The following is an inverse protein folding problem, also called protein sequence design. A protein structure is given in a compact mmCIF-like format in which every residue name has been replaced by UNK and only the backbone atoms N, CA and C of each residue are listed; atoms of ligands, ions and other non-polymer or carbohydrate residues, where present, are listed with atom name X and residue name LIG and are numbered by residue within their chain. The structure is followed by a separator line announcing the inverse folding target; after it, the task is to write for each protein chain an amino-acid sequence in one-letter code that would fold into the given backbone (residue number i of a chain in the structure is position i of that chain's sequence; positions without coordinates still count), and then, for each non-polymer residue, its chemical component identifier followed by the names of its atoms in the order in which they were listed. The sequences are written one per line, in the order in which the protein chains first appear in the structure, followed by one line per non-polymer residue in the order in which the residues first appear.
data_IF_714785233325
#
_entry.id   IF_714785233325
#
_cell.length_a   1.000
_cell.length_b   1.000
_cell.length_c   1.000
_cell.angle_alpha   90.00
_cell.angle_beta   90.00
_cell.angle_gamma   90.00
#
_symmetry.space_group_name_H-M   'P 1'
#
loop_
_entity.id
_entity.type
_entity.pdbx_description
1 polymer ?
#
# COMPACT_ATOMS: atom_id res chain seq x y z
N UNK A 1 37.79 -9.13 22.68
CA UNK A 1 36.77 -7.98 22.78
C UNK A 1 35.28 -8.12 22.32
N UNK A 2 34.24 -7.79 22.72
CA UNK A 2 33.12 -8.02 22.31
C UNK A 2 32.59 -6.78 21.23
N UNK A 3 32.24 -7.29 20.40
CA UNK A 3 31.81 -6.20 18.96
C UNK A 3 30.34 -5.89 19.36
N UNK A 4 29.91 -4.91 19.15
CA UNK A 4 29.06 -3.26 19.82
C UNK A 4 27.97 -4.45 18.46
N UNK A 5 26.89 -4.72 18.92
CA UNK A 5 25.51 -5.45 18.06
C UNK A 5 25.52 -4.05 17.42
N UNK A 6 24.97 -5.11 15.96
CA UNK A 6 24.28 -3.80 14.69
C UNK A 6 23.33 -3.19 14.98
N UNK A 7 22.68 -1.51 14.78
CA UNK A 7 22.12 -1.14 15.22
C UNK A 7 21.89 0.03 13.70
N UNK A 8 20.86 -0.24 12.82
CA UNK A 8 20.57 0.64 11.98
C UNK A 8 19.87 1.80 12.03
N UNK A 9 20.85 3.12 12.06
CA UNK A 9 20.14 4.46 12.51
C UNK A 9 19.24 4.69 12.13
N UNK A 10 18.63 4.56 10.99
CA UNK A 10 16.89 4.76 10.48
C UNK A 10 16.36 3.89 10.35
N UNK A 11 15.96 3.02 11.82
CA UNK A 11 15.45 1.91 12.47
C UNK A 11 14.10 3.11 12.21
N UNK A 12 13.80 3.78 13.16
CA UNK A 12 12.46 4.21 13.19
C UNK A 12 12.03 4.85 12.08
N UNK A 13 12.60 5.53 11.30
CA UNK A 13 12.01 5.31 10.00
C UNK A 13 11.30 4.30 9.19
N UNK A 14 12.15 3.68 9.13
CA UNK A 14 11.77 2.09 8.73
C UNK A 14 9.95 1.80 9.31
N UNK A 15 10.41 1.47 10.45
CA UNK A 15 8.92 1.15 11.26
C UNK A 15 8.00 2.77 10.48
N UNK A 16 7.88 3.55 10.46
CA UNK A 16 7.19 4.39 10.28
C UNK A 16 6.54 4.29 8.52
N UNK A 17 7.83 3.89 7.54
CA UNK A 17 7.48 3.24 6.27
C UNK A 17 6.57 2.26 6.04
N UNK A 18 7.20 1.21 7.15
CA UNK A 18 5.95 -0.01 7.28
C UNK A 18 4.70 -0.14 7.45
N UNK A 19 4.29 0.91 8.62
CA UNK A 19 3.22 1.17 9.00
C UNK A 19 2.35 2.37 8.04
N UNK A 20 3.17 2.98 7.15
CA UNK A 20 2.51 3.60 6.02
C UNK A 20 2.26 3.01 4.82
N UNK A 21 2.94 1.85 4.48
CA UNK A 21 2.87 0.40 3.72
C UNK A 21 1.20 -0.39 4.53
N UNK A 22 1.11 -0.41 5.66
CA UNK A 22 0.16 -1.24 6.28
C UNK A 22 -1.19 -0.01 5.86
N UNK A 23 -1.10 1.69 6.26
CA UNK A 23 -2.40 2.12 5.97
C UNK A 23 -2.55 2.16 4.56
N UNK A 24 -1.69 2.08 3.73
CA UNK A 24 -1.88 2.25 2.14
C UNK A 24 -2.63 1.17 1.73
N UNK A 25 -2.52 0.26 2.06
CA UNK A 25 -2.86 -1.48 1.93
C UNK A 25 -4.56 -1.33 2.38
N UNK A 26 -4.61 -0.93 3.73
CA UNK A 26 -6.27 -0.28 4.34
C UNK A 26 -6.88 0.21 3.47
N UNK A 27 -6.24 1.42 3.25
CA UNK A 27 -7.32 2.77 2.56
C UNK A 27 -7.02 1.94 1.09
N UNK A 28 -6.60 1.26 0.62
CA UNK A 28 -6.83 0.31 -0.62
C UNK A 28 -8.04 -0.69 -0.91
N UNK A 29 -8.13 -1.21 0.42
CA UNK A 29 -8.89 -2.01 0.56
C UNK A 29 -10.55 -1.05 0.91
N UNK A 30 -10.26 -0.48 1.41
CA UNK A 30 -11.39 0.99 1.48
C UNK A 30 -12.07 1.26 0.24
N UNK A 31 -10.89 1.59 -0.66
CA UNK A 31 -11.57 2.46 -1.69
C UNK A 31 -12.08 1.17 -2.38
N UNK A 32 -11.62 0.19 -2.77
CA UNK A 32 -11.99 -0.95 -3.97
C UNK A 32 -13.39 -1.60 -2.86
N UNK A 33 -13.80 -1.53 -2.00
CA UNK A 33 -14.90 -2.08 -1.21
C UNK A 33 -16.59 -1.10 -1.47
N UNK A 34 -15.66 0.32 -1.32
CA UNK A 34 -16.59 1.56 -1.82
C UNK A 34 -16.91 1.95 -3.28
N UNK A 35 -16.05 1.00 -4.21
CA UNK A 35 -15.88 1.03 -5.55
C UNK A 35 -17.13 -0.16 -5.83
N UNK A 36 -17.00 -1.13 -5.38
CA UNK A 36 -17.89 -2.34 -5.33
C UNK A 36 -19.07 -2.11 -5.13
N UNK A 37 -19.29 -1.45 -4.10
CA UNK A 37 -20.69 -0.88 -3.63
C UNK A 37 -21.41 0.38 -3.98
N UNK A 38 -20.62 0.97 -4.58
CA UNK A 38 -21.21 1.93 -5.93
C UNK A 38 -21.42 1.26 -7.02
N UNK A 39 -20.68 0.51 -7.68
CA UNK A 39 -21.07 -0.02 -8.61
C UNK A 39 -22.24 -1.26 -8.59
N UNK A 40 -22.78 -1.87 -7.70
CA UNK A 40 -23.59 -2.43 -6.33
C UNK A 40 -25.20 -1.34 -7.09
N UNK A 41 -24.91 -0.16 -6.08
CA UNK A 41 -25.62 0.75 -6.24
C UNK A 41 -26.08 1.39 -7.83
N UNK A 42 -24.94 1.70 -8.59
CA UNK A 42 -25.65 1.50 -10.20
C UNK A 42 -26.69 0.73 -11.12
N UNK A 43 -25.82 -0.64 -10.46
CA UNK A 43 -26.87 -1.93 -11.26
C UNK A 43 -28.06 -1.83 -10.72
N UNK A 44 -28.63 -1.53 -9.40
CA UNK A 44 -29.73 -1.22 -8.64
C UNK A 44 -30.62 0.37 -9.21
N UNK A 45 -29.87 1.18 -9.56
CA UNK A 45 -30.67 2.09 -10.20
C UNK A 45 -31.08 1.91 -11.69
N UNK A 46 -30.00 1.66 -12.50
CA UNK A 46 -30.37 0.51 -13.29
C UNK A 46 -31.64 -0.28 -14.05
N UNK A 47 -31.66 -1.14 -12.90
CA UNK A 47 -32.69 -2.30 -12.72
C UNK A 47 -34.27 -1.54 -12.61
N UNK A 48 -34.34 -0.73 -11.56
CA UNK A 48 -35.64 0.39 -11.19
C UNK A 48 -35.87 1.24 -12.37
N UNK A 49 -34.68 2.13 -12.64
CA UNK A 49 -35.19 2.49 -14.55
C UNK A 49 -36.28 0.97 -15.60
N UNK A 50 -35.09 0.42 -15.62
CA UNK A 50 -36.00 -0.82 -16.54
C UNK A 50 -36.82 -1.33 -16.04
N UNK A 51 -37.62 -1.33 -15.14
CA UNK A 51 -38.66 -1.66 -14.19
C UNK A 51 -39.57 -0.40 -14.85
N UNK A 52 -38.87 0.99 -14.62
CA UNK A 52 -40.05 2.20 -14.73
C UNK A 52 -40.27 2.32 -16.03
N UNK A 53 -39.55 1.33 -17.24
CA UNK A 53 -39.81 1.54 -18.31
C UNK A 53 -40.93 0.64 -18.64
N UNK A 54 -40.60 -0.47 -18.29
CA UNK A 54 -41.38 -1.46 -18.40
C UNK A 54 -43.14 -1.80 -17.87
N UNK A 55 -42.79 -0.73 -16.85
CA UNK A 55 -44.14 -0.42 -16.37
C UNK A 55 -45.65 0.12 -17.51
N UNK A 56 -44.64 0.95 -18.62
CA UNK A 56 -45.98 1.50 -19.35
C UNK A 56 -46.89 0.99 -20.18
N UNK A 57 -47.53 -0.10 -19.61
CA UNK A 57 -48.92 -0.51 -20.35
C UNK A 57 -49.76 -0.13 -20.61
N UNK A 58 -50.71 0.14 -21.47
CA UNK A 58 -51.91 0.31 -22.31
C UNK A 58 -52.63 1.15 -21.53
N UNK A 59 -53.57 1.97 -21.57
CA UNK A 59 -55.14 2.53 -21.30
C UNK A 59 -54.95 3.46 -20.24
N UNK A 60 -53.50 5.10 -20.44
CA UNK A 60 -53.41 5.67 -19.18
C UNK A 60 -53.94 7.17 -20.15
N UNK A 61 -54.27 8.23 -19.01
CA UNK A 61 -54.70 9.37 -19.45
C UNK A 61 -53.80 10.62 -19.49
N UNK A 62 -53.80 11.15 -20.36
CA UNK A 62 -52.76 12.12 -20.61
C UNK A 62 -51.88 12.66 -19.47
N UNK A 63 -52.64 12.96 -18.39
CA UNK A 63 -52.07 13.36 -17.05
C UNK A 63 -51.28 12.10 -16.62
N UNK A 64 -51.01 10.35 -16.20
CA UNK A 64 -50.96 9.59 -15.81
C UNK A 64 -49.64 9.63 -16.97
N UNK A 65 -49.96 10.08 -18.14
CA UNK A 65 -48.50 9.95 -19.00
C UNK A 65 -47.26 10.62 -18.55
N UNK A 66 -47.82 12.12 -18.12
CA UNK A 66 -47.01 12.99 -17.68
C UNK A 66 -46.58 12.78 -16.41
N UNK A 67 -47.12 12.24 -15.52
CA UNK A 67 -46.27 11.51 -13.99
C UNK A 67 -45.48 10.71 -14.58
N UNK A 68 -45.80 9.37 -15.54
CA UNK A 68 -44.60 8.38 -16.03
C UNK A 68 -43.52 8.99 -16.65
N UNK A 69 -43.75 10.18 -17.00
CA UNK A 69 -42.67 10.19 -18.24
C UNK A 69 -41.65 11.85 -16.96
N UNK A 70 -42.20 12.17 -16.29
CA UNK A 70 -41.54 12.84 -14.83
C UNK A 70 -40.80 11.66 -13.97
N UNK A 71 -41.42 10.51 -13.78
CA UNK A 71 -40.90 9.75 -12.56
C UNK A 71 -39.78 9.04 -13.70
N UNK A 72 -39.79 8.58 -15.11
CA UNK A 72 -38.54 8.13 -15.73
C UNK A 72 -37.33 9.06 -16.07
N UNK A 73 -37.75 10.31 -15.62
CA UNK A 73 -36.91 11.68 -15.52
C UNK A 73 -36.23 11.47 -14.37
N UNK A 74 -36.80 11.53 -13.37
CA UNK A 74 -36.21 10.75 -12.18
C UNK A 74 -35.15 9.89 -11.84
N UNK A 75 -35.75 8.91 -12.37
CA UNK A 75 -34.90 7.68 -12.40
C UNK A 75 -33.48 7.64 -12.76
N UNK A 76 -33.63 8.17 -14.35
CA UNK A 76 -32.36 8.23 -15.24
C UNK A 76 -31.77 9.38 -14.88
N UNK A 77 -32.20 10.51 -13.62
CA UNK A 77 -31.07 11.44 -12.88
C UNK A 77 -30.03 10.68 -11.77
N UNK A 78 -31.32 9.72 -11.17
CA UNK A 78 -30.27 8.80 -10.17
C UNK A 78 -29.37 8.19 -10.66
N UNK A 79 -29.78 7.34 -12.07
CA UNK A 79 -28.67 6.80 -12.75
C UNK A 79 -27.37 7.04 -12.87
N UNK A 80 -27.39 8.51 -13.63
CA UNK A 80 -26.27 9.15 -13.65
C UNK A 80 -25.84 9.84 -12.79
N UNK A 81 -26.45 10.59 -11.65
CA UNK A 81 -25.59 10.92 -10.32
C UNK A 81 -24.80 9.23 -9.61
N UNK A 82 -25.20 7.88 -9.62
CA UNK A 82 -24.49 7.15 -9.45
C UNK A 82 -23.32 6.76 -10.09
N UNK A 83 -24.04 6.76 -11.18
CA UNK A 83 -22.42 6.59 -11.95
C UNK A 83 -21.31 7.15 -11.86
N UNK A 84 -22.03 8.69 -11.85
CA UNK A 84 -20.96 9.64 -11.71
C UNK A 84 -19.91 9.43 -9.83
N UNK A 85 -20.80 9.02 -9.03
CA UNK A 85 -20.04 8.36 -7.84
C UNK A 85 -18.82 7.04 -8.07
N UNK A 86 -19.56 6.35 -9.14
CA UNK A 86 -18.49 5.08 -9.15
C UNK A 86 -17.56 5.33 -9.78
N UNK A 87 -17.47 6.38 -10.81
CA UNK A 87 -16.50 6.88 -11.58
C UNK A 87 -15.91 7.81 -10.55
N UNK A 88 -15.65 8.70 -9.56
CA UNK A 88 -15.18 9.09 -8.86
C UNK A 88 -14.10 8.16 -7.79
N UNK A 89 -15.09 6.99 -7.16
CA UNK A 89 -14.42 6.02 -6.73
C UNK A 89 -13.58 4.95 -7.13
N UNK A 90 -13.43 4.83 -8.51
CA UNK A 90 -12.42 4.50 -9.25
C UNK A 90 -11.22 5.43 -9.83
N UNK A 91 -11.35 6.31 -9.68
CA UNK A 91 -10.29 7.16 -9.43
C UNK A 91 -9.59 7.53 -8.38
N UNK A 92 -10.56 7.75 -7.31
CA UNK A 92 -9.88 7.60 -5.64
C UNK A 92 -8.96 5.80 -5.50
N UNK A 93 -9.97 4.76 -5.59
CA UNK A 93 -9.27 3.20 -6.05
C UNK A 93 -7.66 3.57 -6.81
N UNK A 94 -7.83 4.19 -8.01
CA UNK A 94 -6.49 4.04 -8.59
C UNK A 94 -5.29 5.31 -8.10
N UNK A 95 -6.07 6.00 -6.98
CA UNK A 95 -5.28 6.91 -6.40
C UNK A 95 -4.48 5.72 -5.35
N UNK A 96 -5.32 5.34 -4.13
CA UNK A 96 -4.86 4.23 -3.80
C UNK A 96 -3.40 3.46 -4.05
N UNK A 97 -4.08 2.45 -5.08
CA UNK A 97 -3.37 1.63 -5.97
C UNK A 97 -1.95 2.61 -5.77
N UNK A 98 -2.13 3.81 -6.81
CA UNK A 98 -0.82 4.39 -6.68
C UNK A 98 0.18 4.65 -5.17
N UNK A 99 -0.62 4.94 -4.71
CA UNK A 99 0.10 5.56 -3.10
C UNK A 99 0.38 4.02 -2.40
N UNK A 100 -0.27 3.16 -2.79
CA UNK A 100 0.50 2.21 -2.12
C UNK A 100 1.73 1.23 -2.43
N UNK A 101 1.78 1.70 -4.03
CA UNK A 101 2.76 1.62 -4.68
C UNK A 101 4.30 2.01 -4.59
N UNK A 102 4.08 3.52 -3.84
CA UNK A 102 4.57 4.46 -3.86
C UNK A 102 5.32 4.39 -2.28
N UNK A 103 4.32 3.76 -1.33
CA UNK A 103 4.68 3.49 0.02
C UNK A 103 5.81 2.15 0.07
N UNK A 104 5.22 0.95 -1.09
CA UNK A 104 6.21 -0.07 -0.86
C UNK A 104 7.98 0.21 -1.72
N UNK A 105 7.77 1.47 -2.94
CA UNK A 105 8.94 1.56 -2.70
C UNK A 105 9.83 2.62 -1.70
N UNK A 106 8.93 2.99 -1.10
CA UNK A 106 9.64 3.78 -0.19
C UNK A 106 10.62 2.76 1.04
N UNK A 107 9.27 2.27 1.33
CA UNK A 107 9.66 0.85 2.34
C UNK A 107 11.05 0.04 1.86
N UNK A 108 11.13 -0.43 0.54
CA UNK A 108 12.01 -1.44 -0.07
C UNK A 108 13.20 -0.89 -0.34
N UNK A 109 13.70 0.71 -0.55
CA UNK A 109 14.86 1.50 -0.35
C UNK A 109 15.13 1.57 0.60
N UNK A 110 14.68 1.93 2.05
CA UNK A 110 14.84 2.05 3.30
C UNK A 110 15.20 0.37 3.88
N UNK A 111 15.08 -0.72 2.86
CA UNK A 111 15.44 -1.95 3.42
C UNK A 111 16.83 -2.23 2.86
N UNK A 112 16.85 -1.63 1.93
CA UNK A 112 18.27 -2.35 1.14
C UNK A 112 19.15 -1.24 1.55
N UNK A 113 18.98 0.11 2.05
CA UNK A 113 20.03 -0.01 3.13
C UNK A 113 20.07 0.03 4.81
N UNK A 114 19.26 -0.87 4.81
CA UNK A 114 19.34 -1.66 6.39
C UNK A 114 20.80 -2.94 5.92
N UNK A 115 20.20 -3.45 4.63
CA UNK A 115 20.98 -4.54 4.73
C UNK A 115 22.10 -4.37 4.16
N UNK A 116 22.49 -2.99 3.77
CA UNK A 116 23.70 -2.43 2.91
C UNK A 116 24.44 -2.38 4.14
N UNK A 117 24.01 -1.41 5.26
CA UNK A 117 24.86 -1.14 6.32
C UNK A 117 25.06 -2.36 7.16
N UNK A 118 24.11 -3.70 7.38
CA UNK A 118 24.29 -4.59 8.20
C UNK A 118 25.10 -5.70 7.02
N UNK A 119 25.28 -5.25 5.77
CA UNK A 119 26.57 -5.94 5.33
C UNK A 119 28.31 -5.15 5.62
N UNK A 120 27.72 -3.98 5.47
CA UNK A 120 29.41 -3.12 5.77
C UNK A 120 29.79 -3.68 7.41
N UNK A 121 28.79 -3.89 8.55
CA UNK A 121 29.40 -4.10 9.94
C UNK A 121 29.78 -5.05 10.25
N UNK A 122 29.45 -6.18 8.89
CA UNK A 122 29.74 -7.82 8.88
C UNK A 122 31.22 -7.67 9.10
N UNK A 123 31.43 -7.07 7.58
CA UNK A 123 32.92 -7.23 7.45
C UNK A 123 33.59 -6.34 8.12
N UNK A 124 33.02 -4.71 8.27
CA UNK A 124 34.25 -4.55 9.85
C UNK A 124 34.69 -5.64 10.74
N UNK A 125 33.35 -5.51 11.61
CA UNK A 125 33.89 -6.64 11.98
C UNK A 125 34.97 -8.28 12.10
N UNK A 126 34.24 -8.40 10.54
CA UNK A 126 35.83 -9.96 10.26
C UNK A 126 36.55 -9.12 10.38
N UNK A 127 37.02 -8.09 9.56
CA UNK A 127 38.57 -6.74 9.95
C UNK A 127 38.96 -6.79 11.12
N UNK A 128 38.37 -5.99 12.03
CA UNK A 128 38.72 -6.11 13.60
C UNK A 128 39.11 -7.21 13.75
N UNK A 129 38.17 -8.22 13.57
CA UNK A 129 38.52 -9.84 14.30
C UNK A 129 39.96 -10.51 13.96
N UNK A 130 39.65 -10.53 12.28
CA UNK A 130 41.11 -10.83 11.67
C UNK A 130 42.52 -9.94 11.74
N UNK A 131 42.21 -9.08 12.41
CA UNK A 131 43.60 -7.76 12.43
C UNK A 131 43.86 -8.42 14.26
N UNK A 132 43.02 -8.15 14.84
CA UNK A 132 43.23 -8.58 16.61
C UNK A 132 44.05 -10.65 16.72
N UNK A 133 43.73 -11.04 15.38
CA UNK A 133 44.37 -12.45 15.49
C UNK A 133 45.66 -12.06 15.02
N UNK A 134 45.96 -11.51 14.29
CA UNK A 134 47.29 -11.20 13.25
C UNK A 134 48.42 -10.42 14.29
N UNK A 135 47.61 -9.88 15.66
CA UNK A 135 48.49 -8.93 16.59
C UNK A 135 48.91 -10.07 17.86
N UNK A 136 47.65 -10.57 17.90
CA UNK A 136 48.44 -12.27 18.58
C UNK A 136 49.10 -12.73 18.29
N UNK A 137 49.34 -13.33 17.51
CA UNK A 137 50.61 -14.40 16.25
C UNK A 137 51.49 -13.36 16.33
N UNK A 138 51.67 -12.57 16.12
CA UNK A 138 52.77 -11.68 16.58
C UNK A 138 53.60 -10.90 17.49
N UNK A 139 52.26 -11.20 18.53
CA UNK A 139 53.02 -11.03 19.59
C UNK A 139 53.42 -12.54 20.59
N UNK A 140 52.64 -13.35 20.04
CA UNK A 140 52.70 -14.99 20.97
C UNK A 140 54.62 -15.45 19.90
N UNK A 141 54.79 -14.94 18.44
CA UNK A 141 56.36 -15.32 17.72
C UNK A 141 57.10 -14.31 18.81
N UNK A 142 56.69 -12.76 18.38
CA UNK A 142 57.69 -12.17 19.62
C UNK A 142 58.26 -12.97 21.63
N UNK A 143 57.41 -13.06 22.03
CA UNK A 143 57.49 -13.91 22.91
C UNK A 143 58.18 -15.19 22.96
N UNK A 144 57.91 -15.77 21.90
CA UNK A 144 58.80 -16.95 21.88
C UNK A 144 60.32 -16.82 21.71
N UNK A 145 60.76 -16.16 21.11
CA UNK A 145 61.98 -15.63 20.25
C UNK A 145 62.86 -15.09 21.59
N UNK A 146 62.21 -14.22 22.90
CA UNK A 146 62.86 -13.53 23.72
C UNK A 146 63.40 -14.72 24.55
N UNK A 147 62.95 -16.26 24.49
CA UNK A 147 62.96 -17.08 25.30
C UNK A 147 64.33 -18.25 24.51
N UNK A 148 65.29 -17.42 24.44
CA UNK A 148 65.95 -18.76 24.29
C UNK A 148 66.81 -19.72 25.17
N UNK A 149 66.56 -21.08 24.76
CA UNK A 149 67.21 -21.79 25.76
C UNK A 149 68.72 -21.85 25.83
#
# INVERSE_FOLDING_TARGET
MPTRPFQFALTPVLQIRERAVDAAREALGRAVDARASAEADVARAEARLEDGLAAGGNGRTARQLGHAAAHRGGLARTVAEARRAAERLRADEARARRALADAIRQHEALDGLREEAARDHRLHALRVETAALDDLASAGRAASALSPS
#
